data_IF_760987213265
#
_entry.id   IF_760987213265
#
_cell.length_a   1.000
_cell.length_b   1.000
_cell.length_c   1.000
_cell.angle_alpha   90.00
_cell.angle_beta   90.00
_cell.angle_gamma   90.00
#
_symmetry.space_group_name_H-M   'P 1'
#
loop_
_entity.id
_entity.type
_entity.pdbx_description
1 polymer ?
#
# COMPACT_ATOMS: atom_id res chain seq x y z
N UNK A 1 8.39 7.72 6.49
CA UNK A 1 6.74 6.85 6.14
C UNK A 1 6.73 6.23 6.60
N UNK A 2 5.26 6.50 6.89
CA UNK A 2 4.50 4.97 7.44
C UNK A 2 3.80 4.10 6.61
N UNK A 3 4.16 2.88 7.08
CA UNK A 3 3.32 1.89 5.87
C UNK A 3 2.40 0.77 6.23
N UNK A 4 1.21 0.42 5.56
CA UNK A 4 0.48 -0.80 6.48
C UNK A 4 0.64 -1.56 4.87
N UNK A 5 0.13 -3.06 5.56
CA UNK A 5 -0.47 -4.03 4.79
C UNK A 5 -1.74 -4.23 5.03
N UNK A 6 -2.82 -4.70 3.63
CA UNK A 6 -3.88 -4.77 3.73
C UNK A 6 -3.83 -5.64 3.00
N UNK A 7 -5.09 -6.82 3.07
CA UNK A 7 -5.76 -7.58 2.41
C UNK A 7 -7.15 -7.15 1.58
N UNK A 8 -6.43 -6.93 0.19
CA UNK A 8 -7.60 -6.29 -0.45
C UNK A 8 -8.39 -7.22 -1.31
N UNK A 9 -9.73 -7.04 -1.80
CA UNK A 9 -10.89 -7.70 -2.53
C UNK A 9 -11.46 -9.03 -1.75
N UNK A 10 -10.94 -8.79 0.30
CA UNK A 10 -11.01 -9.52 0.84
C UNK A 10 -11.90 -9.17 1.90
N UNK A 11 -12.81 -9.15 3.03
CA UNK A 11 -13.14 -9.08 4.10
C UNK A 11 -12.36 -10.05 4.91
N UNK A 12 -11.26 -11.27 4.93
CA UNK A 12 -11.13 -11.89 5.77
C UNK A 12 -9.44 -11.98 5.62
N UNK A 13 -8.46 -12.55 7.17
CA UNK A 13 -7.22 -11.67 7.04
C UNK A 13 -6.09 -12.77 6.08
N UNK A 14 -5.63 -12.68 5.37
CA UNK A 14 -4.85 -13.12 4.91
C UNK A 14 -5.36 -14.45 3.28
N UNK A 15 -6.34 -13.25 2.75
CA UNK A 15 -6.83 -13.78 2.14
C UNK A 15 -6.89 -12.80 0.63
N UNK A 16 -7.15 -12.83 -0.73
CA UNK A 16 -7.30 -11.71 -1.41
C UNK A 16 -6.03 -11.39 -1.72
N UNK A 17 -5.60 -9.70 -2.16
CA UNK A 17 -4.15 -9.63 -2.55
C UNK A 17 -3.50 -8.85 -1.30
N UNK A 18 -2.56 -9.20 -0.67
CA UNK A 18 -1.77 -8.09 0.28
C UNK A 18 -1.11 -6.65 -0.74
N UNK A 19 -1.50 -5.59 0.25
CA UNK A 19 -1.08 -4.46 -0.99
C UNK A 19 -0.29 -3.40 0.54
N UNK A 20 0.84 -3.34 -0.20
CA UNK A 20 1.12 -1.72 0.58
C UNK A 20 0.79 -0.65 0.56
N UNK A 21 0.28 0.28 1.74
CA UNK A 21 -0.03 1.72 1.72
C UNK A 21 0.52 2.53 2.55
N UNK A 22 1.51 3.20 1.61
CA UNK A 22 2.40 3.92 1.81
C UNK A 22 1.84 5.39 2.09
N UNK A 23 1.83 5.72 3.34
CA UNK A 23 1.21 7.22 3.79
C UNK A 23 2.48 8.29 4.00
N UNK A 24 2.33 9.20 2.94
CA UNK A 24 3.46 9.91 2.61
C UNK A 24 3.29 11.60 2.95
N UNK A 25 3.51 12.85 3.18
CA UNK A 25 3.87 14.06 3.57
C UNK A 25 3.63 15.34 2.28
N UNK A 26 4.52 14.26 1.09
CA UNK A 26 4.55 14.91 -0.07
C UNK A 26 4.49 13.12 -1.23
N UNK A 27 4.72 13.54 -2.26
CA UNK A 27 4.65 12.84 -3.29
C UNK A 27 5.84 12.20 -3.66
N UNK A 28 6.03 11.26 -3.91
CA UNK A 28 7.35 10.72 -4.72
C UNK A 28 7.46 11.40 -6.19
N UNK A 29 9.02 11.77 -6.32
CA UNK A 29 9.38 11.96 -7.33
C UNK A 29 8.71 10.81 -8.83
N UNK A 30 8.40 10.82 -9.64
CA UNK A 30 8.00 10.05 -10.51
C UNK A 30 8.91 8.99 -11.37
N UNK A 31 10.51 9.14 -11.13
CA UNK A 31 11.13 8.15 -11.38
C UNK A 31 11.20 7.02 -10.12
N UNK A 32 10.95 7.08 -9.19
CA UNK A 32 10.46 6.48 -8.10
C UNK A 32 9.28 5.82 -7.87
N UNK A 33 8.04 6.62 -8.14
CA UNK A 33 6.82 6.50 -8.20
C UNK A 33 6.27 5.55 -9.64
N UNK A 34 6.88 5.73 -10.84
CA UNK A 34 6.83 4.41 -12.17
C UNK A 34 7.69 3.76 -12.09
#
# INVERSE_FOLDING_TARGET
MKQYVVDAFTDQIFAGNPAAVCVMDKWLSDDIAM
#
